data_IF_571026206096
#
_entry.id   IF_571026206096
#
_cell.length_a   1.000
_cell.length_b   1.000
_cell.length_c   1.000
_cell.angle_alpha   90.00
_cell.angle_beta   90.00
_cell.angle_gamma   90.00
#
_symmetry.space_group_name_H-M   'P 1'
#
loop_
_entity.id
_entity.type
_entity.pdbx_description
1 polymer ?
#
# COMPACT_ATOMS: atom_id res chain seq x y z
N UNK A 1 -29.30 -0.47 6.67
CA UNK A 1 -27.94 0.16 6.08
C UNK A 1 -26.84 1.23 7.41
N UNK A 2 -25.56 0.11 7.71
CA UNK A 2 -24.66 0.66 8.27
C UNK A 2 -23.56 1.23 7.94
N UNK A 3 -23.52 2.77 7.97
CA UNK A 3 -22.55 3.41 7.28
C UNK A 3 -21.53 3.57 7.94
N UNK A 4 -19.85 3.62 7.71
CA UNK A 4 -18.86 3.87 8.48
C UNK A 4 -17.78 5.01 7.78
N UNK A 5 -17.91 5.38 8.34
CA UNK A 5 -16.86 7.05 8.38
C UNK A 5 -15.90 7.08 9.05
N UNK A 6 -14.42 6.80 8.53
CA UNK A 6 -13.24 7.57 8.95
C UNK A 6 -13.49 8.93 9.03
N UNK A 7 -13.04 9.75 10.09
CA UNK A 7 -12.46 11.42 9.70
C UNK A 7 -11.65 11.84 10.83
N UNK A 8 -10.69 12.85 10.17
CA UNK A 8 -9.91 13.50 10.88
C UNK A 8 -10.81 14.66 11.84
N UNK A 9 -10.55 14.77 13.24
CA UNK A 9 -11.41 15.53 14.09
C UNK A 9 -10.12 16.05 15.54
N UNK A 10 -10.56 17.37 15.99
CA UNK A 10 -9.97 17.78 17.02
C UNK A 10 -10.97 16.99 18.14
N UNK A 11 -10.21 16.10 19.06
CA UNK A 11 -10.76 15.45 20.29
C UNK A 11 -10.57 16.09 21.39
N UNK A 12 -10.93 17.17 22.04
CA UNK A 12 -10.16 17.05 23.89
C UNK A 12 -8.57 18.11 23.09
N UNK A 13 -8.86 18.61 22.13
CA UNK A 13 -7.63 19.38 21.94
C UNK A 13 -6.14 19.19 21.06
N UNK A 14 -6.88 17.31 20.74
CA UNK A 14 -5.87 16.52 20.16
C UNK A 14 -6.33 16.25 18.63
N UNK A 15 -5.48 16.40 17.99
CA UNK A 15 -5.71 15.76 16.18
C UNK A 15 -5.88 13.93 16.58
N UNK A 16 -7.12 13.61 16.21
CA UNK A 16 -7.59 12.44 16.55
C UNK A 16 -8.28 12.15 15.27
N UNK A 17 -7.84 10.48 14.93
CA UNK A 17 -8.78 10.05 13.86
C UNK A 17 -10.21 9.02 14.47
N UNK A 18 -11.21 9.47 14.38
CA UNK A 18 -12.38 8.62 14.65
C UNK A 18 -13.00 8.01 13.50
N UNK A 19 -13.25 6.58 13.72
CA UNK A 19 -14.38 5.79 12.81
C UNK A 19 -15.90 5.94 13.30
N UNK A 20 -16.55 6.50 12.59
CA UNK A 20 -17.78 7.03 13.10
C UNK A 20 -18.69 5.53 12.40
N UNK A 21 -18.95 5.15 12.97
CA UNK A 21 -20.87 4.19 13.25
C UNK A 21 -21.94 4.90 13.51
N UNK A 22 -23.23 5.07 12.05
CA UNK A 22 -23.98 5.57 12.23
C UNK A 22 -25.07 4.55 11.95
N UNK A 23 -26.27 4.09 13.09
CA UNK A 23 -27.22 3.30 12.91
C UNK A 23 -28.67 4.26 13.33
N UNK A 24 -29.70 4.25 12.04
CA UNK A 24 -30.42 4.52 12.92
C UNK A 24 -31.79 4.46 13.10
N UNK A 25 -32.33 5.04 13.76
CA UNK A 25 -33.50 4.50 15.02
C UNK A 25 -34.65 5.03 15.01
N UNK A 26 -36.04 4.07 15.41
CA UNK A 26 -36.83 5.73 15.19
C UNK A 26 -36.85 6.75 16.19
N UNK A 27 -36.87 7.86 15.69
CA UNK A 27 -36.78 9.09 16.36
C UNK A 27 -35.56 9.93 15.99
N UNK A 28 -34.38 8.96 15.69
CA UNK A 28 -33.35 9.60 15.55
C UNK A 28 -32.42 8.52 15.12
N UNK A 29 -30.74 9.02 15.43
CA UNK A 29 -29.85 8.52 15.26
C UNK A 29 -28.55 8.24 16.26
N UNK A 30 -28.46 6.91 16.42
CA UNK A 30 -27.03 6.28 17.24
C UNK A 30 -26.20 6.51 16.64
N UNK A 31 -24.75 6.94 17.23
CA UNK A 31 -23.71 6.92 16.27
C UNK A 31 -22.61 6.09 17.49
N UNK A 32 -21.79 5.54 17.37
CA UNK A 32 -20.53 5.28 17.70
C UNK A 32 -19.20 5.51 17.20
N UNK A 33 -18.36 5.60 17.85
CA UNK A 33 -17.10 6.57 17.14
C UNK A 33 -16.30 5.52 17.92
N UNK A 34 -15.21 4.69 17.24
CA UNK A 34 -13.62 4.27 17.69
C UNK A 34 -12.49 5.10 17.58
N UNK A 35 -11.71 5.60 18.51
CA UNK A 35 -10.54 6.28 18.09
C UNK A 35 -9.55 5.14 17.10
N UNK A 36 -8.89 5.45 15.80
CA UNK A 36 -8.48 4.89 15.28
C UNK A 36 -6.96 5.65 15.14
N UNK A 37 -6.49 6.62 15.94
CA UNK A 37 -4.90 7.35 15.63
C UNK A 37 -4.05 6.37 15.24
N UNK A 38 -3.80 5.63 16.76
CA UNK A 38 -2.54 4.76 16.11
C UNK A 38 -2.37 3.47 15.26
N UNK A 39 -3.86 3.47 14.76
CA UNK A 39 -4.03 2.09 13.54
C UNK A 39 -3.16 3.37 12.54
N UNK A 40 -4.06 4.90 12.02
CA UNK A 40 -3.99 5.15 11.19
C UNK A 40 -2.23 5.65 11.16
N UNK A 41 -1.44 6.52 12.22
CA UNK A 41 -0.12 6.10 12.68
C UNK A 41 0.96 5.08 12.02
N UNK A 42 0.60 3.61 12.14
CA UNK A 42 0.99 2.55 11.81
C UNK A 42 1.10 2.76 10.63
N UNK A 43 -0.43 2.39 9.80
CA UNK A 43 -0.56 2.69 8.30
C UNK A 43 0.46 3.57 7.36
N UNK A 44 0.23 4.69 8.07
CA UNK A 44 1.26 5.73 7.58
C UNK A 44 2.65 5.49 7.71
N UNK A 45 3.49 4.75 8.89
CA UNK A 45 4.77 5.02 9.03
C UNK A 45 5.30 3.55 8.14
N UNK A 46 4.00 2.71 8.13
CA UNK A 46 3.96 1.30 7.48
C UNK A 46 4.50 1.80 5.53
N UNK A 47 3.48 2.94 5.08
CA UNK A 47 3.50 3.49 3.49
C UNK A 47 4.81 4.03 3.21
N UNK A 48 5.48 5.02 4.11
CA UNK A 48 6.28 5.70 4.02
C UNK A 48 7.66 4.97 3.92
N UNK A 49 7.86 3.59 5.20
CA UNK A 49 8.73 2.81 4.80
C UNK A 49 8.69 2.04 3.44
N UNK A 50 7.69 1.58 3.20
CA UNK A 50 7.27 1.02 1.64
C UNK A 50 7.85 1.93 0.85
N UNK A 51 7.27 3.09 0.67
CA UNK A 51 7.73 4.15 -0.14
C UNK A 51 9.15 4.39 -0.41
N UNK A 52 10.27 4.28 0.59
CA UNK A 52 11.32 4.39 0.81
C UNK A 52 11.89 3.36 0.05
N UNK A 53 11.44 2.23 0.69
CA UNK A 53 12.62 1.24 0.53
C UNK A 53 12.71 0.90 -1.11
N UNK A 54 11.16 0.96 -1.86
CA UNK A 54 10.72 1.17 -3.08
C UNK A 54 12.08 2.12 -4.03
N UNK A 55 11.94 3.62 -3.50
CA UNK A 55 12.91 4.64 -4.10
C UNK A 55 14.40 3.75 -3.89
N UNK A 56 14.44 3.03 -3.03
CA UNK A 56 15.71 2.70 -2.82
C UNK A 56 16.28 1.61 -4.11
N UNK A 57 15.27 0.71 -4.03
CA UNK A 57 15.39 -0.33 -4.96
C UNK A 57 15.82 0.20 -6.35
N UNK A 58 15.02 1.56 -6.56
CA UNK A 58 14.61 1.93 -7.94
C UNK A 58 16.34 2.62 -8.51
N UNK A 59 16.69 3.21 -6.90
CA UNK A 59 17.82 4.25 -7.27
C UNK A 59 19.43 2.92 -7.48
N UNK A 60 19.14 1.57 -6.93
CA UNK A 60 20.39 1.26 -6.92
C UNK A 60 20.50 1.01 -8.71
N UNK A 61 22.10 1.01 -9.02
CA UNK A 61 22.63 0.79 -10.53
C UNK A 61 22.44 -1.21 -10.85
N UNK A 62 22.44 -1.92 -10.05
CA UNK A 62 21.99 -3.22 -10.31
C UNK A 62 20.44 -3.27 -10.54
N UNK A 63 20.10 -4.46 -11.62
CA UNK A 63 19.07 -4.93 -11.85
C UNK A 63 18.34 -5.61 -10.61
N UNK A 64 17.35 -5.45 -10.12
CA UNK A 64 16.62 -5.88 -8.91
C UNK A 64 15.11 -6.33 -9.07
N UNK A 65 14.84 -7.46 -8.72
CA UNK A 65 13.43 -7.90 -9.31
C UNK A 65 12.84 -8.34 -7.92
N UNK A 66 11.39 -8.56 -7.79
CA UNK A 66 10.59 -9.51 -6.88
C UNK A 66 10.12 -10.59 -7.45
N UNK A 67 10.60 -11.93 -7.23
CA UNK A 67 9.41 -13.23 -7.22
C UNK A 67 8.25 -13.54 -6.64
N UNK A 68 7.20 -13.27 -7.48
CA UNK A 68 5.58 -14.16 -6.71
C UNK A 68 6.24 -15.59 -6.27
N UNK A 69 5.19 -15.77 -5.22
CA UNK A 69 5.07 -17.21 -4.88
C UNK A 69 5.09 -18.20 -5.93
N UNK A 70 4.91 -18.11 -7.12
CA UNK A 70 5.02 -19.29 -7.74
C UNK A 70 6.28 -18.73 -9.09
N UNK A 71 7.23 -18.18 -8.21
CA UNK A 71 8.29 -18.03 -9.13
C UNK A 71 8.08 -16.74 -10.20
N UNK A 72 7.18 -16.44 -10.77
CA UNK A 72 6.77 -15.36 -12.06
C UNK A 72 7.57 -13.85 -11.07
N UNK A 73 7.86 -12.91 -11.94
CA UNK A 73 7.79 -11.80 -11.71
C UNK A 73 7.06 -10.61 -11.12
N UNK A 74 7.18 -10.35 -9.76
CA UNK A 74 5.97 -9.31 -9.26
C UNK A 74 6.57 -8.28 -9.65
N UNK A 75 7.45 -8.07 -9.60
CA UNK A 75 7.96 -6.40 -9.69
C UNK A 75 9.41 -6.35 -10.33
N UNK A 76 9.68 -5.37 -10.93
CA UNK A 76 11.17 -4.67 -11.51
C UNK A 76 11.30 -3.24 -11.43
N UNK A 77 12.53 -3.15 -11.09
CA UNK A 77 13.37 -1.63 -10.82
C UNK A 77 13.41 -1.24 -12.55
N UNK A 78 13.65 0.22 -12.51
CA UNK A 78 13.95 1.10 -14.06
C UNK A 78 15.42 0.36 -14.62
N UNK A 79 16.05 0.16 -13.63
CA UNK A 79 17.40 -0.62 -14.40
C UNK A 79 17.14 -2.03 -14.88
N UNK A 80 16.44 -2.55 -14.40
CA UNK A 80 15.66 -4.18 -15.15
C UNK A 80 15.16 -4.20 -16.54
N UNK A 81 14.31 -2.54 -16.45
CA UNK A 81 13.84 -2.71 -18.12
C UNK A 81 14.73 -1.88 -18.79
N UNK A 82 15.58 -1.10 -18.46
CA UNK A 82 17.00 -0.96 -19.42
C UNK A 82 17.60 -2.01 -19.94
N UNK A 83 18.01 -3.15 -18.89
CA UNK A 83 18.44 -4.58 -19.35
C UNK A 83 18.13 -5.49 -20.49
N UNK A 84 17.00 -5.92 -19.64
CA UNK A 84 16.12 -6.35 -20.59
C UNK A 84 15.52 -5.95 -22.00
N UNK A 85 15.04 -4.95 -22.23
CA UNK A 85 14.30 -4.44 -23.19
C UNK A 85 13.17 -4.43 -22.99
N UNK A 86 12.49 -5.33 -22.04
CA UNK A 86 11.35 -6.26 -21.55
C UNK A 86 10.39 -5.67 -20.73
N UNK A 87 8.53 -6.01 -20.82
CA UNK A 87 7.95 -5.42 -19.48
C UNK A 87 7.35 -6.65 -19.20
N UNK A 88 7.21 -6.08 -17.91
CA UNK A 88 6.31 -7.47 -17.18
C UNK A 88 5.55 -8.42 -17.51
N UNK A 89 4.55 -8.12 -18.21
CA UNK A 89 3.76 -8.84 -19.11
C UNK A 89 4.15 -9.60 -20.16
N UNK A 90 5.53 -9.27 -20.83
CA UNK A 90 6.33 -9.88 -21.88
C UNK A 90 6.91 -11.16 -20.65
N UNK A 91 7.09 -10.74 -19.35
CA UNK A 91 7.92 -12.10 -18.12
C UNK A 91 6.90 -12.81 -17.90
N UNK A 92 5.66 -12.64 -17.91
CA UNK A 92 4.81 -13.58 -17.23
C UNK A 92 4.95 -15.05 -16.96
N UNK A 93 5.70 -15.67 -18.20
CA UNK A 93 6.20 -17.23 -18.18
C UNK A 93 7.77 -17.14 -17.07
N UNK A 94 7.90 -16.54 -16.20
CA UNK A 94 8.97 -16.56 -15.71
C UNK A 94 10.75 -16.24 -16.15
N UNK A 95 11.73 -15.54 -15.43
CA UNK A 95 12.93 -15.24 -16.19
C UNK A 95 13.71 -16.10 -16.08
N UNK A 96 13.81 -17.55 -16.28
CA UNK A 96 14.63 -18.76 -17.06
C UNK A 96 14.26 -18.60 -18.30
N UNK A 97 13.48 -17.58 -19.03
CA UNK A 97 13.37 -18.35 -20.24
C UNK A 97 13.97 -16.98 -21.10
N UNK A 98 14.65 -16.21 -20.10
CA UNK A 98 14.78 -14.43 -21.15
C UNK A 98 16.40 -14.33 -20.58
N UNK A 99 17.31 -15.56 -20.47
CA UNK A 99 18.53 -14.91 -20.53
C UNK A 99 19.32 -13.77 -21.76
N UNK A 100 19.62 -13.32 -21.93
CA UNK A 100 20.54 -11.79 -22.75
C UNK A 100 21.26 -12.78 -22.89
N UNK A 101 21.90 -12.93 -24.29
CA UNK A 101 23.35 -13.59 -24.75
C UNK A 101 24.12 -12.54 -24.97
#
# INVERSE_FOLDING_TARGET
MQLSIERRCLGFGKDRWLELRLCPVPGGTVTFYRDITDRKASEEALRASEARFRALLEAVPHQVWEAGPDGSAAWFNGRFHEFLGVTLDELAGGLGTHHPS
#
